data_IF_052484617402
#
_entry.id   IF_052484617402
#
_cell.length_a   1.000
_cell.length_b   1.000
_cell.length_c   1.000
_cell.angle_alpha   90.00
_cell.angle_beta   90.00
_cell.angle_gamma   90.00
#
_symmetry.space_group_name_H-M   'P 1'
#
loop_
_entity.id
_entity.type
_entity.pdbx_description
1 polymer ?
#
# COMPACT_ATOMS: atom_id res chain seq x y z
N UNK A 1 -20.00 47.40 -12.35
CA UNK A 1 -19.98 46.14 -11.31
C UNK A 1 -19.91 44.91 -11.79
N UNK A 2 -20.55 44.67 -12.95
CA UNK A 2 -20.49 43.12 -13.63
C UNK A 2 -19.27 42.33 -13.70
N UNK A 3 -18.28 42.54 -14.17
CA UNK A 3 -16.38 42.31 -14.25
C UNK A 3 -16.02 41.84 -12.67
N UNK A 4 -16.34 42.26 -11.56
CA UNK A 4 -16.07 41.93 -10.26
C UNK A 4 -16.18 40.42 -9.65
N UNK A 5 -17.73 39.81 -10.33
CA UNK A 5 -18.54 39.18 -10.21
C UNK A 5 -18.04 37.28 -10.95
N UNK A 6 -17.76 38.01 -12.13
CA UNK A 6 -17.07 36.88 -13.24
C UNK A 6 -15.78 36.55 -12.54
N UNK A 7 -14.78 37.33 -12.14
CA UNK A 7 -13.65 36.78 -12.09
C UNK A 7 -13.81 36.34 -10.30
N UNK A 8 -14.87 36.27 -9.87
CA UNK A 8 -15.32 36.20 -8.36
C UNK A 8 -15.55 34.45 -8.11
N UNK A 9 -16.12 34.44 -9.51
CA UNK A 9 -16.90 33.01 -9.53
C UNK A 9 -16.04 32.14 -10.66
N UNK A 10 -14.99 32.97 -11.44
CA UNK A 10 -14.09 31.67 -12.24
C UNK A 10 -12.88 31.59 -10.84
N UNK A 11 -12.81 32.32 -9.77
CA UNK A 11 -11.82 31.70 -8.79
C UNK A 11 -12.38 30.72 -7.88
N UNK A 12 -13.65 31.16 -8.13
CA UNK A 12 -14.51 30.35 -7.06
C UNK A 12 -14.59 28.50 -7.39
N UNK A 13 -14.74 29.11 -8.72
CA UNK A 13 -14.61 27.04 -9.41
C UNK A 13 -13.37 26.52 -9.80
N UNK A 14 -12.09 27.79 -9.81
CA UNK A 14 -10.86 26.72 -10.17
C UNK A 14 -10.45 26.25 -8.75
N UNK A 15 -11.08 26.99 -7.65
CA UNK A 15 -10.49 26.45 -5.85
C UNK A 15 -11.16 25.05 -5.66
N UNK A 16 -12.30 25.30 -6.18
CA UNK A 16 -12.99 23.84 -6.27
C UNK A 16 -12.92 22.84 -6.43
N UNK A 17 -12.80 23.19 -8.11
CA UNK A 17 -12.14 21.69 -8.91
C UNK A 17 -10.44 21.26 -8.64
N UNK A 18 -9.86 22.29 -8.02
CA UNK A 18 -8.23 21.68 -6.87
C UNK A 18 -8.40 20.90 -5.92
N UNK A 19 -9.82 21.57 -5.05
CA UNK A 19 -10.15 20.71 -3.85
C UNK A 19 -10.87 18.78 -4.75
N UNK A 20 -11.51 19.15 -5.40
CA UNK A 20 -12.05 17.78 -5.74
C UNK A 20 -11.44 16.86 -6.87
N UNK A 21 -10.22 17.10 -7.45
CA UNK A 21 -9.33 16.47 -7.99
C UNK A 21 -8.15 16.34 -6.32
N UNK A 22 -7.86 16.57 -5.56
CA UNK A 22 -6.84 16.54 -5.02
C UNK A 22 -7.82 15.36 -3.67
N UNK A 23 -9.26 15.65 -3.73
CA UNK A 23 -10.10 14.30 -3.32
C UNK A 23 -10.13 13.23 -3.77
N UNK A 24 -10.11 13.23 -5.35
CA UNK A 24 -10.21 12.17 -6.39
C UNK A 24 -8.68 11.41 -6.49
N UNK A 25 -7.66 12.15 -6.31
CA UNK A 25 -6.42 11.88 -6.32
C UNK A 25 -5.99 10.90 -4.75
N UNK A 26 -6.40 10.89 -3.59
CA UNK A 26 -6.55 10.63 -2.67
C UNK A 26 -7.22 9.07 -2.64
N UNK A 27 -8.74 9.39 -3.02
CA UNK A 27 -9.80 8.28 -2.96
C UNK A 27 -9.00 7.61 -4.32
N UNK A 28 -8.68 7.32 -5.30
CA UNK A 28 -7.85 6.66 -5.97
C UNK A 28 -6.21 5.47 -5.75
N UNK A 29 -5.80 6.59 -4.93
CA UNK A 29 -4.75 5.83 -3.68
C UNK A 29 -5.19 5.24 -3.00
N UNK A 30 -6.30 4.81 -2.20
CA UNK A 30 -6.82 4.32 -1.33
C UNK A 30 -7.30 2.96 -1.78
N UNK A 31 -8.43 3.23 -2.89
CA UNK A 31 -8.99 2.38 -3.58
C UNK A 31 -7.88 1.53 -4.49
N UNK A 32 -6.65 1.86 -5.12
CA UNK A 32 -5.80 1.10 -5.30
C UNK A 32 -4.59 0.21 -4.23
N UNK A 33 -4.79 0.61 -3.17
CA UNK A 33 -4.29 0.12 -2.15
C UNK A 33 -5.27 -1.07 -1.76
N UNK A 34 -6.36 -0.69 -1.27
CA UNK A 34 -7.52 -1.33 -0.58
C UNK A 34 -7.77 -3.01 -1.89
N UNK A 35 -7.85 -2.52 -2.92
CA UNK A 35 -7.77 -3.82 -3.73
C UNK A 35 -6.59 -4.31 -3.69
N UNK A 36 -5.45 -3.72 -4.06
CA UNK A 36 -4.21 -4.60 -4.30
C UNK A 36 -3.87 -5.66 -2.62
N UNK A 37 -4.16 -5.16 -1.61
CA UNK A 37 -3.98 -5.65 -0.39
C UNK A 37 -5.35 -7.11 -0.58
N UNK A 38 -6.31 -6.87 -0.91
CA UNK A 38 -7.08 -7.80 -0.78
C UNK A 38 -6.70 -9.15 -1.75
N UNK A 39 -6.11 -9.04 -2.41
CA UNK A 39 -5.06 -10.23 -3.08
C UNK A 39 -3.91 -10.41 -3.00
N UNK A 40 -3.35 -10.05 -1.58
CA UNK A 40 -2.09 -10.42 -0.78
C UNK A 40 -1.92 -11.99 -0.41
N UNK A 41 -0.94 -12.24 -0.79
CA UNK A 41 -1.02 -13.51 -0.75
C UNK A 41 0.57 -14.01 0.21
N UNK A 42 0.56 -15.25 0.83
CA UNK A 42 2.20 -15.55 0.83
C UNK A 42 2.11 -17.33 0.87
N UNK A 43 3.57 -17.74 0.30
CA UNK A 43 3.43 -19.17 0.06
C UNK A 43 4.50 -19.91 0.89
N UNK A 44 3.58 -21.08 1.74
CA UNK A 44 4.97 -22.04 2.64
C UNK A 44 6.04 -22.84 1.94
N UNK A 45 5.51 -22.04 0.39
CA UNK A 45 6.37 -23.19 -0.74
C UNK A 45 7.91 -22.71 -1.23
N UNK A 46 8.79 -23.07 0.10
CA UNK A 46 10.34 -22.22 -0.52
C UNK A 46 11.13 -23.92 -0.42
N UNK A 47 12.51 -23.48 -0.87
CA UNK A 47 13.17 -24.55 -1.36
C UNK A 47 13.68 -24.87 0.28
N UNK A 48 13.48 -26.63 0.96
CA UNK A 48 14.68 -26.41 1.76
C UNK A 48 15.94 -25.82 1.91
N UNK A 49 16.60 -26.04 1.07
CA UNK A 49 18.08 -25.15 1.11
C UNK A 49 17.59 -23.71 0.89
N UNK A 50 18.52 -22.95 1.96
CA UNK A 50 18.72 -21.72 2.02
C UNK A 50 19.18 -20.96 0.67
N UNK A 51 20.51 -21.46 0.33
CA UNK A 51 21.12 -21.02 -1.16
C UNK A 51 20.60 -21.57 -2.49
N UNK A 52 19.36 -22.25 -2.13
CA UNK A 52 18.55 -22.29 -3.24
C UNK A 52 17.22 -21.42 -3.50
N UNK A 53 17.18 -20.80 -2.68
CA UNK A 53 16.04 -19.79 -2.60
C UNK A 53 15.93 -18.83 -3.55
N UNK A 54 15.51 -18.72 -4.70
CA UNK A 54 15.62 -17.45 -5.60
C UNK A 54 13.99 -16.03 -5.32
N UNK A 55 13.01 -17.35 -4.58
CA UNK A 55 11.89 -16.43 -4.27
C UNK A 55 11.31 -16.77 -3.11
N UNK A 56 11.22 -15.30 -2.45
CA UNK A 56 10.35 -15.22 -1.42
C UNK A 56 9.32 -14.37 -1.22
N UNK A 57 8.31 -14.86 -0.88
CA UNK A 57 7.16 -13.99 -0.74
C UNK A 57 6.75 -13.85 0.40
N UNK A 58 6.70 -12.27 0.98
CA UNK A 58 5.97 -12.34 2.02
C UNK A 58 4.86 -11.28 2.15
N UNK A 59 4.52 -10.92 3.74
CA UNK A 59 4.13 -9.79 3.93
C UNK A 59 4.17 -9.19 5.28
N UNK A 60 4.73 -7.94 4.69
CA UNK A 60 5.48 -7.05 6.36
C UNK A 60 5.13 -5.95 6.60
N UNK A 61 4.51 -5.36 7.53
CA UNK A 61 4.16 -4.36 8.09
C UNK A 61 4.68 -3.66 9.19
N UNK A 62 5.47 -2.30 8.95
CA UNK A 62 6.46 -1.49 9.67
C UNK A 62 5.83 -0.22 10.27
N UNK A 63 5.50 -0.17 11.46
CA UNK A 63 5.11 1.10 12.14
C UNK A 63 6.48 1.75 12.03
N UNK A 64 6.35 3.08 11.32
CA UNK A 64 7.71 4.31 10.95
C UNK A 64 7.36 5.29 11.67
N UNK A 65 6.28 5.30 12.47
CA UNK A 65 6.20 6.93 12.90
C UNK A 65 4.65 7.29 12.67
N UNK A 66 5.53 8.42 12.13
CA UNK A 66 4.10 9.26 10.79
C UNK A 66 4.25 8.50 9.70
N UNK A 67 4.84 7.43 9.22
CA UNK A 67 5.46 7.06 7.92
C UNK A 67 5.56 5.59 7.79
N UNK A 68 4.69 4.77 8.31
CA UNK A 68 4.50 3.20 7.78
C UNK A 68 4.91 2.62 6.35
N UNK A 69 5.50 1.73 6.17
CA UNK A 69 5.60 1.06 5.06
C UNK A 69 5.18 -0.48 5.71
N UNK A 70 4.91 -1.05 4.04
CA UNK A 70 3.94 -2.22 3.45
C UNK A 70 4.82 -2.85 2.67
N UNK A 71 5.66 -4.14 2.75
CA UNK A 71 5.75 -4.96 1.66
C UNK A 71 5.19 -6.10 1.44
N UNK A 72 4.59 -6.46 0.34
CA UNK A 72 3.79 -7.42 0.36
C UNK A 72 4.07 -8.24 -0.79
N UNK A 73 3.54 -9.43 -1.34
CA UNK A 73 3.13 -10.36 -2.41
C UNK A 73 1.86 -10.34 -2.78
N UNK A 74 1.35 -10.07 -4.04
CA UNK A 74 -0.35 -10.44 -4.69
C UNK A 74 -0.06 -10.44 -5.89
N UNK A 75 -1.38 -10.80 -6.17
CA UNK A 75 -1.99 -11.61 -7.52
C UNK A 75 -2.77 -10.52 -8.40
N UNK A 76 -1.99 -9.18 -7.86
CA UNK A 76 -2.24 -7.82 -8.14
C UNK A 76 -2.31 -7.04 -9.65
N UNK A 77 -1.05 -8.32 -10.11
CA UNK A 77 -0.13 -7.68 -11.25
C UNK A 77 -0.99 -7.72 -12.81
N UNK A 78 -1.11 -6.85 -13.66
CA UNK A 78 -1.88 -7.02 -15.30
C UNK A 78 -1.10 -7.05 -15.67
N UNK A 79 -0.91 -7.89 -16.99
CA UNK A 79 0.13 -8.07 -18.22
C UNK A 79 -0.69 -7.06 -18.74
N UNK A 80 0.38 -5.81 -19.39
CA UNK A 80 -0.20 -5.01 -20.89
C UNK A 80 0.31 -5.74 -21.83
N UNK A 81 2.08 -6.11 -21.88
CA UNK A 81 2.71 -6.88 -23.18
C UNK A 81 2.16 -7.72 -23.36
N UNK A 82 1.82 -8.00 -24.46
CA UNK A 82 1.64 -9.65 -25.09
C UNK A 82 2.94 -9.65 -25.04
N UNK A 83 3.13 -11.50 -24.80
CA UNK A 83 3.93 -12.53 -24.47
C UNK A 83 5.22 -12.14 -23.36
N UNK A 84 4.62 -10.91 -22.61
CA UNK A 84 5.85 -10.81 -22.08
C UNK A 84 5.38 -12.24 -20.86
N UNK A 85 6.54 -12.46 -20.20
CA UNK A 85 7.18 -13.53 -19.01
C UNK A 85 6.78 -13.37 -18.29
N UNK A 86 5.50 -13.02 -17.86
CA UNK A 86 4.96 -11.89 -16.64
C UNK A 86 3.80 -13.03 -16.15
N UNK A 87 3.57 -13.64 -15.14
CA UNK A 87 2.49 -13.36 -14.22
C UNK A 87 1.11 -12.55 -13.70
N UNK A 88 0.28 -13.08 -13.10
CA UNK A 88 -0.52 -12.02 -12.43
C UNK A 88 -0.06 -11.90 -11.16
N UNK A 89 1.10 -12.26 -10.20
CA UNK A 89 2.18 -12.22 -9.29
C UNK A 89 2.95 -10.99 -9.68
N UNK A 90 2.63 -9.71 -8.36
CA UNK A 90 3.71 -8.98 -7.78
C UNK A 90 4.14 -9.31 -7.03
N UNK A 91 5.31 -8.15 -6.45
CA UNK A 91 5.49 -7.55 -4.92
C UNK A 91 5.26 -6.07 -5.22
N UNK A 92 4.62 -5.44 -4.02
CA UNK A 92 4.40 -4.12 -3.98
C UNK A 92 4.75 -3.69 -2.98
N UNK A 93 5.07 -2.34 -2.41
CA UNK A 93 5.84 -1.22 -1.53
C UNK A 93 4.76 -0.63 -1.66
N UNK A 94 4.06 0.13 -0.53
CA UNK A 94 3.42 1.45 0.09
C UNK A 94 4.47 1.90 1.17
N UNK A 95 4.87 3.25 1.08
CA UNK A 95 5.74 3.97 1.92
C UNK A 95 5.95 5.02 1.39
N UNK A 96 6.05 5.91 2.64
CA UNK A 96 6.68 7.34 1.96
C UNK A 96 8.00 7.97 2.66
N UNK A 97 7.97 8.69 0.91
CA UNK A 97 9.04 9.05 0.76
C UNK A 97 9.19 10.43 0.54
N UNK A 98 10.54 10.75 0.39
CA UNK A 98 10.81 13.04 -0.08
C UNK A 98 10.43 12.62 -1.60
N UNK A 99 9.77 13.58 -2.07
CA UNK A 99 9.11 13.71 -3.73
C UNK A 99 11.04 14.31 -4.26
N UNK A 100 11.15 13.33 -5.07
CA UNK A 100 12.34 13.37 -5.98
C UNK A 100 12.76 15.03 -6.24
N UNK A 101 12.10 15.86 -6.70
CA UNK A 101 12.77 17.20 -6.91
C UNK A 101 12.42 18.43 -5.97
N UNK A 102 11.72 17.76 -5.02
CA UNK A 102 11.65 18.89 -3.91
C UNK A 102 11.58 17.88 -2.29
N UNK A 103 12.56 17.79 -1.72
CA UNK A 103 12.92 16.96 -0.74
C UNK A 103 12.11 17.25 0.91
N UNK A 104 11.45 18.67 0.56
CA UNK A 104 10.81 19.10 1.85
C UNK A 104 9.19 18.55 1.78
N UNK A 105 8.58 17.86 0.45
CA UNK A 105 7.20 17.33 0.16
C UNK A 105 7.42 16.02 0.33
N UNK A 106 6.65 15.47 1.35
CA UNK A 106 6.58 13.91 1.86
C UNK A 106 5.57 13.37 0.82
N UNK A 107 5.63 12.28 0.38
CA UNK A 107 4.71 11.35 -0.80
C UNK A 107 4.77 10.40 -0.30
N UNK A 108 3.49 9.28 -0.60
CA UNK A 108 2.88 7.91 -0.83
C UNK A 108 3.39 7.47 -1.84
N UNK A 109 4.41 6.86 -1.55
CA UNK A 109 4.79 6.02 -2.63
C UNK A 109 4.46 4.67 -3.11
N UNK A 110 4.60 4.08 -4.04
CA UNK A 110 3.81 2.82 -4.91
C UNK A 110 5.28 2.28 -5.14
N UNK A 111 5.87 1.07 -4.53
CA UNK A 111 6.88 -0.06 -5.70
C UNK A 111 5.85 -0.64 -6.06
N UNK A 112 6.34 -1.25 -7.54
CA UNK A 112 5.90 -2.69 -8.11
C UNK A 112 6.89 -3.40 -8.90
N UNK A 113 7.24 -5.02 -8.30
CA UNK A 113 8.12 -5.94 -8.92
C UNK A 113 7.47 -6.44 -9.72
N UNK A 114 6.66 -6.98 -11.27
CA UNK A 114 6.61 -7.56 -11.72
C UNK A 114 6.81 -8.87 -11.83
N UNK A 115 7.56 -9.28 -10.97
CA UNK A 115 8.47 -10.93 -10.63
C UNK A 115 8.85 -11.10 -9.26
N UNK A 116 8.47 -11.93 -8.94
CA UNK A 116 9.12 -11.98 -7.37
C UNK A 116 10.55 -12.35 -7.19
N UNK A 117 11.21 -11.69 -6.28
CA UNK A 117 12.53 -12.67 -6.10
C UNK A 117 12.65 -12.60 -4.72
N UNK A 118 14.50 -12.64 -4.03
CA UNK A 118 14.97 -13.32 -3.11
C UNK A 118 14.61 -12.08 -1.96
N UNK A 119 14.32 -10.79 -2.53
CA UNK A 119 14.30 -9.55 -1.78
C UNK A 119 13.03 -8.48 -1.64
N UNK A 120 12.14 -8.75 -1.24
CA UNK A 120 10.49 -8.52 -1.19
C UNK A 120 10.74 -7.22 -1.12
N UNK A 121 11.55 -6.48 -0.79
CA UNK A 121 11.68 -4.92 -0.46
C UNK A 121 12.34 -4.15 -1.08
N UNK A 122 13.18 -4.40 -2.36
CA UNK A 122 14.14 -4.02 -2.92
C UNK A 122 13.30 -3.87 -4.56
N UNK A 123 14.15 -3.31 -5.64
CA UNK A 123 14.27 -3.30 -7.08
C UNK A 123 12.87 -2.87 -7.60
N UNK A 124 12.31 -3.28 -8.05
CA UNK A 124 10.76 -2.91 -8.97
C UNK A 124 10.90 -1.22 -9.57
N UNK A 125 9.49 -0.92 -9.82
CA UNK A 125 9.80 0.67 -10.44
C UNK A 125 8.63 1.25 -9.26
N UNK A 126 9.04 2.60 -8.65
CA UNK A 126 8.32 3.48 -7.82
C UNK A 126 7.32 4.67 -8.46
N UNK A 127 6.31 4.61 -8.40
CA UNK A 127 5.73 5.62 -8.92
C UNK A 127 4.85 6.73 -7.41
N UNK A 128 4.69 7.66 -7.48
CA UNK A 128 4.10 9.13 -6.37
C UNK A 128 2.74 8.70 -6.58
N UNK A 129 1.96 8.16 -6.29
CA UNK A 129 0.29 8.26 -5.83
C UNK A 129 -0.25 9.16 -5.39
N UNK A 130 0.44 10.62 -4.52
CA UNK A 130 0.16 11.06 -3.20
C UNK A 130 0.99 11.86 -2.90
N UNK A 131 0.83 13.04 -3.32
CA UNK A 131 1.74 14.07 -3.06
C UNK A 131 1.68 14.70 -1.91
N UNK A 132 2.32 15.42 -1.29
CA UNK A 132 2.31 16.16 0.45
C UNK A 132 1.31 15.58 1.36
N UNK A 133 2.08 14.75 1.81
CA UNK A 133 1.07 13.91 2.95
C UNK A 133 1.79 14.27 4.18
N UNK A 134 0.77 14.17 5.49
CA UNK A 134 1.59 14.43 6.35
C UNK A 134 2.11 13.18 7.13
N UNK A 135 0.85 12.41 7.10
CA UNK A 135 1.10 11.14 8.06
C UNK A 135 0.51 10.18 7.46
N UNK A 136 0.56 8.49 6.88
CA UNK A 136 0.47 7.38 6.57
C UNK A 136 0.77 6.15 7.52
N UNK A 137 -0.50 5.51 8.10
CA UNK A 137 -1.01 4.95 8.99
C UNK A 137 -1.40 3.19 8.56
N UNK A 138 -0.72 2.47 9.03
CA UNK A 138 -1.12 1.03 8.54
C UNK A 138 -1.48 0.24 10.13
N UNK A 139 -2.81 -0.14 10.16
CA UNK A 139 -3.25 -1.27 11.43
C UNK A 139 -3.57 -2.20 10.73
N UNK A 140 -3.21 -3.35 11.45
CA UNK A 140 -3.39 -5.00 10.80
C UNK A 140 -4.07 -6.07 12.03
N UNK A 141 -5.27 -6.02 11.66
CA UNK A 141 -6.81 -6.90 12.23
C UNK A 141 -5.82 -8.48 12.56
N UNK A 142 -5.69 -9.05 13.70
CA UNK A 142 -4.61 -10.24 13.76
C UNK A 142 -6.73 -11.19 13.69
N UNK A 143 -6.93 -12.02 12.93
CA UNK A 143 -7.90 -12.96 13.11
C UNK A 143 -7.97 -13.96 14.15
N UNK A 144 -7.06 -14.20 14.91
CA UNK A 144 -7.21 -15.08 16.10
C UNK A 144 -7.34 -14.60 17.69
N UNK A 145 -6.70 -13.42 17.42
CA UNK A 145 -6.80 -12.37 18.95
C UNK A 145 -7.91 -11.03 18.82
N UNK A 146 -8.13 -11.18 17.31
CA UNK A 146 -9.43 -9.74 16.93
C UNK A 146 -8.79 -8.39 17.38
N UNK A 147 -7.51 -8.34 17.79
CA UNK A 147 -6.75 -7.03 18.59
C UNK A 147 -6.24 -6.71 16.84
N UNK A 148 -6.44 -5.16 16.94
CA UNK A 148 -5.31 -4.54 15.53
C UNK A 148 -3.72 -4.30 16.07
N UNK A 149 -2.93 -4.69 15.54
CA UNK A 149 -1.73 -4.22 15.79
C UNK A 149 -0.85 -3.39 14.38
N UNK A 150 0.04 -2.58 15.04
CA UNK A 150 1.17 -1.97 14.57
C UNK A 150 1.96 -2.43 13.21
N UNK A 151 2.22 -3.49 13.53
CA UNK A 151 2.64 -4.17 12.80
C UNK A 151 2.80 -5.64 12.71
N UNK A 152 3.12 -6.33 11.64
CA UNK A 152 2.92 -7.56 10.94
C UNK A 152 4.08 -8.42 10.46
N UNK A 153 4.73 -9.51 10.52
CA UNK A 153 5.78 -10.14 9.87
C UNK A 153 5.79 -11.57 9.90
N UNK A 154 5.44 -12.06 7.91
CA UNK A 154 5.37 -13.34 8.04
C UNK A 154 6.55 -13.88 7.86
N UNK A 155 7.48 -13.05 7.42
CA UNK A 155 9.24 -13.83 7.18
C UNK A 155 9.92 -14.12 8.85
N UNK A 156 9.63 -13.93 9.63
CA UNK A 156 9.88 -13.84 11.35
C UNK A 156 9.37 -15.33 11.45
N UNK A 157 10.10 -15.80 12.10
CA UNK A 157 9.49 -17.55 12.85
C UNK A 157 8.69 -17.50 14.08
N UNK A 158 9.07 -17.45 15.43
CA UNK A 158 8.45 -17.85 16.44
C UNK A 158 8.15 -16.63 16.78
N UNK A 159 8.47 -15.58 16.56
CA UNK A 159 7.94 -13.71 17.17
C UNK A 159 7.73 -13.57 16.06
N UNK A 160 7.34 -14.21 15.11
CA UNK A 160 5.85 -12.84 14.21
C UNK A 160 4.65 -13.63 13.95
N UNK A 161 4.22 -13.20 13.12
CA UNK A 161 3.12 -14.69 12.37
C UNK A 161 3.61 -15.44 10.95
N UNK A 162 4.03 -16.10 10.74
CA UNK A 162 4.63 -17.17 10.11
C UNK A 162 3.75 -17.51 9.64
N UNK A 163 3.35 -17.57 8.39
CA UNK A 163 2.52 -18.28 7.34
C UNK A 163 1.20 -18.22 7.73
N UNK A 164 0.61 -16.37 8.04
CA UNK A 164 -0.32 -16.05 8.26
C UNK A 164 -0.57 -14.32 7.83
N UNK A 165 -1.68 -14.27 7.26
CA UNK A 165 -2.06 -12.97 7.06
C UNK A 165 -3.19 -12.56 7.96
N UNK A 166 -2.74 -11.01 8.08
CA UNK A 166 -3.92 -10.54 9.20
C UNK A 166 -5.48 -10.65 8.02
N UNK A 167 -6.56 -10.45 8.68
CA UNK A 167 -8.00 -10.44 8.36
C UNK A 167 -8.45 -9.28 7.62
N UNK A 168 -8.05 -7.94 8.01
CA UNK A 168 -7.99 -6.65 7.54
C UNK A 168 -7.03 -5.64 7.90
N UNK A 169 -6.89 -5.10 6.84
CA UNK A 169 -5.62 -3.50 7.20
C UNK A 169 -6.43 -2.53 6.90
N UNK A 170 -5.99 -1.98 8.07
CA UNK A 170 -6.77 -0.83 8.11
C UNK A 170 -5.70 0.31 7.58
N UNK A 171 -6.31 1.20 6.74
CA UNK A 171 -5.46 2.16 6.07
C UNK A 171 -5.75 3.95 6.13
N UNK A 172 -4.93 4.65 6.83
CA UNK A 172 -5.47 6.37 7.24
C UNK A 172 -3.77 6.84 6.02
N UNK A 173 -4.62 7.56 5.46
CA UNK A 173 -3.87 8.90 5.27
C UNK A 173 -4.52 10.05 5.71
N UNK A 174 -3.53 11.11 6.43
CA UNK A 174 -3.67 12.51 6.64
C UNK A 174 -2.76 13.41 5.52
N UNK A 175 -3.83 14.37 4.80
CA UNK A 175 -3.64 15.16 3.89
C UNK A 175 -3.46 16.38 5.03
N UNK A 176 -2.66 17.89 4.45
CA UNK A 176 -2.88 18.99 4.86
C UNK A 176 -4.13 19.78 4.32
N UNK A 177 -5.13 20.25 4.60
CA UNK A 177 -5.98 20.93 3.94
C UNK A 177 -5.44 21.86 3.19
N UNK A 178 -6.03 21.81 1.50
CA UNK A 178 -5.92 22.34 0.14
C UNK A 178 -5.69 24.13 0.78
N UNK A 179 -6.98 24.67 1.86
CA UNK A 179 -6.40 25.80 1.98
C UNK A 179 -6.69 26.67 3.51
N UNK A 180 -6.42 25.90 4.59
CA UNK A 180 -6.19 26.06 5.78
C UNK A 180 -4.82 25.05 6.55
N UNK A 181 -3.81 25.51 5.73
CA UNK A 181 -2.49 24.64 6.44
C UNK A 181 -2.28 23.98 7.26
N UNK A 182 -3.13 25.00 8.39
CA UNK A 182 -2.95 24.32 10.18
C UNK A 182 -4.07 23.16 10.31
N UNK A 183 -5.15 22.82 9.47
CA UNK A 183 -6.17 22.19 9.48
C UNK A 183 -5.36 20.77 8.63
N UNK A 184 -6.18 19.53 8.97
CA UNK A 184 -5.73 18.36 8.25
C UNK A 184 -6.93 17.86 7.69
N UNK A 185 -6.76 16.77 6.86
CA UNK A 185 -7.95 16.04 6.42
C UNK A 185 -7.46 14.56 6.31
N UNK A 186 -8.33 13.34 6.98
CA UNK A 186 -7.93 12.50 7.43
C UNK A 186 -8.82 11.41 6.40
N UNK A 187 -8.22 10.09 5.65
CA UNK A 187 -8.84 9.82 5.01
C UNK A 187 -8.80 8.30 5.07
N UNK A 188 -9.70 7.29 5.37
CA UNK A 188 -9.68 6.01 5.79
C UNK A 188 -10.21 4.82 5.02
N UNK A 189 -9.43 3.86 4.94
CA UNK A 189 -10.45 2.82 4.13
C UNK A 189 -9.71 1.47 4.89
N UNK A 190 -10.63 0.36 4.72
CA UNK A 190 -10.18 -1.19 4.89
C UNK A 190 -9.80 -2.26 4.11
N UNK A 191 -8.83 -2.84 3.95
CA UNK A 191 -8.66 -3.82 2.88
C UNK A 191 -8.70 -4.85 3.64
N UNK A 192 -9.64 -5.92 3.18
CA UNK A 192 -10.29 -7.49 3.81
C UNK A 192 -9.37 -8.11 2.62
N UNK A 193 -8.52 -8.87 3.58
CA UNK A 193 -7.45 -9.96 3.21
C UNK A 193 -8.48 -11.39 2.77
N UNK A 194 -8.48 -12.16 2.22
CA UNK A 194 -9.53 -13.27 2.30
C UNK A 194 -8.25 -14.41 2.30
N UNK A 195 -7.47 -14.39 1.70
CA UNK A 195 -5.94 -15.83 1.78
C UNK A 195 -5.35 -14.79 3.32
N UNK A 196 -5.88 -15.89 4.16
CA UNK A 196 -5.60 -15.79 5.72
C UNK A 196 -4.10 -16.95 6.41
N UNK A 197 -4.34 -17.89 5.48
CA UNK A 197 -3.19 -18.40 5.55
C UNK A 197 -2.22 -18.34 4.27
N UNK A 198 -1.07 -18.80 4.39
CA UNK A 198 0.21 -19.57 3.73
C UNK A 198 -0.55 -20.68 2.41
N UNK A 199 -0.51 -20.39 1.28
CA UNK A 199 -0.62 -21.21 0.15
C UNK A 199 0.33 -22.12 0.27
N UNK A 200 -0.04 -23.59 0.63
CA UNK A 200 0.57 -24.89 0.53
C UNK A 200 -0.24 -26.34 -0.37
N UNK A 201 0.63 -26.66 -0.72
CA UNK A 201 0.58 -28.12 -1.49
C UNK A 201 0.18 -29.48 -0.89
N UNK A 202 0.54 -29.53 0.55
CA UNK A 202 0.52 -30.36 1.54
C UNK A 202 -0.01 -30.21 3.07
N UNK A 203 -0.75 -30.72 2.94
CA UNK A 203 -1.67 -30.57 4.98
C UNK A 203 -2.87 -29.97 4.31
N UNK A 204 -3.91 -30.23 3.83
CA UNK A 204 -5.78 -30.14 4.11
C UNK A 204 -5.38 -31.29 5.27
N UNK A 205 -5.62 -30.64 6.44
CA UNK A 205 -5.55 -31.77 7.90
C UNK A 205 -7.47 -31.45 7.80
N UNK A 206 -8.12 -33.19 7.66
CA UNK A 206 -9.26 -32.92 7.93
C UNK A 206 -10.27 -32.05 9.07
#
# INVERSE_FOLDING_TARGET
MIWGGFAQTTRNKKRIEGDVERNHEVQAALNRMARELSMAYVSAQLNPNPALQTVQTAFVGTDRGSGDRIDFTSFSHRRLIRDAHEGDQNELSYFVARHPEDSSIRVLARREQNRIDDDPRSGGRVEILVEDIQDFELEYLDPLTGNWLSSWDTTQGASGQPNRLPSQVKITLTIPHPRRRSRELVYGTRATIPIRFALNHAIYNP
#
